data_IF_093459734804
#
_entry.id   IF_093459734804
#
_cell.length_a   1.000
_cell.length_b   1.000
_cell.length_c   1.000
_cell.angle_alpha   90.00
_cell.angle_beta   90.00
_cell.angle_gamma   90.00
#
_symmetry.space_group_name_H-M   'P 1'
#
loop_
_entity.id
_entity.type
_entity.pdbx_description
1 polymer ?
#
# COMPACT_ATOMS: atom_id res chain seq x y z
N UNK A 1 -67.56 28.15 37.24
CA UNK A 1 -66.36 28.77 37.17
C UNK A 1 -65.92 29.08 35.63
N UNK A 2 -65.46 30.50 35.30
CA UNK A 2 -65.13 30.98 34.07
C UNK A 2 -64.20 30.80 33.25
N UNK A 3 -64.56 30.25 32.04
CA UNK A 3 -63.67 30.21 30.89
C UNK A 3 -63.07 31.64 30.62
N UNK A 4 -61.99 31.89 30.55
CA UNK A 4 -62.14 32.25 28.39
C UNK A 4 -60.48 31.61 27.94
N UNK A 5 -60.61 31.04 27.09
CA UNK A 5 -60.03 31.86 25.50
C UNK A 5 -58.35 31.88 25.04
N UNK A 6 -57.98 32.13 24.28
CA UNK A 6 -58.22 31.91 22.68
C UNK A 6 -56.86 31.45 21.56
N UNK A 7 -57.25 31.14 20.30
CA UNK A 7 -56.76 31.98 19.31
C UNK A 7 -54.95 31.60 19.45
N UNK A 8 -54.27 31.39 17.51
CA UNK A 8 -55.09 31.48 16.75
C UNK A 8 -53.85 30.87 15.59
N UNK A 9 -54.06 30.29 14.32
CA UNK A 9 -53.99 29.86 12.98
C UNK A 9 -52.49 31.04 12.19
N UNK A 10 -52.34 30.33 11.44
CA UNK A 10 -52.53 30.25 9.76
C UNK A 10 -51.11 31.46 9.62
N UNK A 11 -50.15 30.14 8.88
CA UNK A 11 -49.30 30.54 7.67
C UNK A 11 -48.60 31.82 7.03
N UNK A 12 -47.18 31.84 6.86
CA UNK A 12 -47.40 31.92 5.12
C UNK A 12 -45.37 32.05 4.78
N UNK A 13 -44.89 31.30 3.72
CA UNK A 13 -43.68 30.68 3.15
C UNK A 13 -43.54 32.41 2.63
N UNK A 14 -42.28 32.55 2.39
CA UNK A 14 -40.88 32.64 1.09
C UNK A 14 -39.68 32.11 1.58
N UNK A 15 -38.92 31.64 0.42
CA UNK A 15 -38.69 32.15 -0.58
C UNK A 15 -37.35 31.21 -1.40
N UNK A 16 -37.44 31.63 -2.42
CA UNK A 16 -36.35 30.52 -3.43
C UNK A 16 -35.29 31.10 -3.81
N UNK A 17 -34.12 30.92 -4.03
CA UNK A 17 -32.87 30.87 -4.74
C UNK A 17 -32.39 30.02 -5.43
N UNK A 18 -31.64 30.74 -6.60
CA UNK A 18 -31.31 29.50 -8.09
C UNK A 18 -29.78 29.90 -7.84
N UNK A 19 -29.74 28.26 -8.81
CA UNK A 19 -28.63 28.41 -9.33
C UNK A 19 -26.47 28.17 -9.45
N UNK A 20 -25.76 27.12 -10.19
CA UNK A 20 -24.61 27.13 -9.92
C UNK A 20 -24.14 26.18 -10.36
N UNK A 21 -23.97 25.52 -11.52
CA UNK A 21 -23.56 24.13 -12.18
C UNK A 21 -21.88 24.09 -11.63
N UNK A 22 -21.44 23.25 -11.45
CA UNK A 22 -19.78 22.83 -11.10
C UNK A 22 -19.83 21.58 -11.15
N UNK A 23 -19.19 21.15 -12.37
CA UNK A 23 -18.35 19.18 -12.16
C UNK A 23 -18.54 18.73 -11.22
N UNK A 24 -18.89 17.68 -11.59
CA UNK A 24 -19.07 16.42 -10.63
C UNK A 24 -18.13 15.88 -10.70
N UNK A 25 -16.92 15.54 -10.12
CA UNK A 25 -16.11 14.14 -9.56
C UNK A 25 -17.30 13.42 -9.26
N UNK A 26 -16.42 11.94 -9.43
CA UNK A 26 -17.15 10.44 -9.25
C UNK A 26 -17.95 10.47 -8.25
N UNK A 27 -19.01 9.36 -8.02
CA UNK A 27 -19.89 9.81 -6.74
C UNK A 27 -19.14 8.80 -6.14
N UNK A 28 -18.91 10.05 -4.85
CA UNK A 28 -18.81 9.54 -3.64
C UNK A 28 -19.77 8.56 -2.76
N UNK A 29 -19.24 7.19 -2.69
CA UNK A 29 -20.27 6.85 -1.56
C UNK A 29 -20.26 7.01 -0.40
N UNK A 30 -21.35 6.91 0.41
CA UNK A 30 -21.89 7.59 1.33
C UNK A 30 -22.39 6.28 2.42
N UNK A 31 -21.61 6.47 3.64
CA UNK A 31 -21.53 5.87 4.75
C UNK A 31 -22.55 6.02 5.79
N UNK A 32 -23.65 4.91 6.60
CA UNK A 32 -24.48 5.28 7.52
C UNK A 32 -24.13 3.67 8.65
N UNK A 33 -23.95 4.31 9.96
CA UNK A 33 -24.04 3.54 10.91
C UNK A 33 -25.13 2.10 10.54
N UNK A 34 -24.45 0.69 11.01
CA UNK A 34 -25.20 -0.41 10.76
C UNK A 34 -25.28 -1.32 12.05
N UNK A 35 -26.16 -2.41 12.20
CA UNK A 35 -26.22 -3.32 13.36
C UNK A 35 -24.95 -4.09 13.67
N UNK A 36 -24.82 -4.37 15.03
CA UNK A 36 -24.27 -5.17 15.55
C UNK A 36 -24.45 -6.95 15.42
N UNK A 37 -25.54 -6.75 14.48
CA UNK A 37 -25.76 -8.36 14.29
C UNK A 37 -26.69 -8.37 13.55
N UNK A 38 -26.14 -8.97 12.27
CA UNK A 38 -26.54 -9.13 10.66
C UNK A 38 -27.03 -10.86 10.51
N UNK A 39 -28.24 -10.86 10.78
CA UNK A 39 -28.45 -12.45 10.60
C UNK A 39 -28.08 -12.78 8.91
N UNK A 40 -27.79 -13.84 8.58
CA UNK A 40 -27.82 -14.10 7.22
C UNK A 40 -28.08 -15.87 7.08
N UNK A 41 -27.97 -16.57 5.83
CA UNK A 41 -28.17 -17.55 5.30
C UNK A 41 -26.86 -18.05 4.23
N UNK A 42 -25.95 -18.90 4.16
CA UNK A 42 -25.66 -19.87 5.57
C UNK A 42 -25.09 -19.14 7.04
N UNK A 43 -24.70 -17.78 7.10
CA UNK A 43 -24.13 -17.34 7.61
C UNK A 43 -24.56 -16.25 8.60
N UNK A 44 -24.48 -15.81 9.50
CA UNK A 44 -24.98 -14.71 10.62
C UNK A 44 -23.41 -14.03 11.10
N UNK A 45 -23.57 -12.54 10.53
CA UNK A 45 -22.19 -11.92 11.57
C UNK A 45 -23.17 -11.44 12.78
N UNK A 46 -22.01 -11.40 13.51
CA UNK A 46 -22.03 -10.23 14.91
C UNK A 46 -20.87 -9.97 15.20
N UNK A 47 -21.17 -8.16 15.70
CA UNK A 47 -20.01 -8.28 16.43
C UNK A 47 -20.17 -8.29 17.59
N UNK A 48 -19.11 -8.95 18.35
CA UNK A 48 -18.73 -9.23 19.62
C UNK A 48 -18.28 -8.04 20.67
N UNK A 49 -16.89 -7.29 20.19
CA UNK A 49 -16.72 -6.08 20.30
C UNK A 49 -16.19 -4.89 19.55
N UNK A 50 -16.85 -3.45 19.65
CA UNK A 50 -16.83 -2.76 19.05
C UNK A 50 -15.24 -2.26 19.22
N UNK A 51 -14.70 -1.72 18.24
CA UNK A 51 -13.54 -1.30 18.45
C UNK A 51 -13.25 0.57 19.26
N UNK A 52 -12.04 0.78 19.11
CA UNK A 52 -12.15 1.97 19.72
C UNK A 52 -10.87 2.57 19.70
N UNK A 53 -10.45 3.99 18.81
CA UNK A 53 -9.08 4.48 18.46
C UNK A 53 -9.30 6.28 19.64
N UNK A 54 -8.80 5.94 20.63
CA UNK A 54 -9.10 7.24 21.29
C UNK A 54 -7.35 8.06 22.10
N UNK A 55 -7.33 9.41 21.30
CA UNK A 55 -6.42 10.19 22.18
C UNK A 55 -6.57 10.34 23.48
N UNK A 56 -5.46 10.63 24.44
CA UNK A 56 -5.52 10.56 25.93
C UNK A 56 -4.82 12.22 25.98
N UNK A 57 -4.94 12.46 27.11
CA UNK A 57 -4.14 14.13 27.04
C UNK A 57 -2.65 14.27 27.06
N UNK A 58 -2.15 13.09 27.26
CA UNK A 58 -1.14 12.80 27.35
C UNK A 58 -0.13 12.79 26.18
N UNK A 59 -1.03 12.63 25.25
CA UNK A 59 -0.85 12.30 23.79
C UNK A 59 -0.30 10.91 23.51
N UNK A 60 -1.13 10.19 24.50
CA UNK A 60 -1.43 8.49 24.27
C UNK A 60 -2.40 8.58 23.59
N UNK A 61 -2.70 7.40 22.95
CA UNK A 61 -3.65 6.26 22.37
C UNK A 61 -4.06 5.35 23.34
N UNK A 62 -5.71 5.03 23.78
CA UNK A 62 -6.01 4.08 24.03
C UNK A 62 -6.91 3.51 22.95
N UNK A 63 -6.68 2.14 22.69
CA UNK A 63 -7.19 1.55 21.50
C UNK A 63 -7.28 -0.14 21.95
N UNK A 64 -8.47 -0.29 21.26
CA UNK A 64 -8.72 -1.48 21.04
C UNK A 64 -9.18 -2.27 19.83
N UNK A 65 -9.38 -3.30 18.76
CA UNK A 65 -9.84 -4.33 17.61
C UNK A 65 -11.44 -4.05 18.34
N UNK A 66 -12.06 -3.87 16.83
CA UNK A 66 -13.16 -4.70 17.03
C UNK A 66 -13.21 -6.15 16.51
N UNK A 67 -14.23 -7.00 16.94
CA UNK A 67 -14.00 -8.89 17.42
C UNK A 67 -14.87 -8.50 16.14
N UNK A 68 -15.41 -9.95 15.55
CA UNK A 68 -16.58 -10.59 14.98
C UNK A 68 -16.89 -11.77 14.84
N UNK A 69 -17.75 -11.72 15.28
CA UNK A 69 -18.00 -13.58 15.13
C UNK A 69 -19.36 -13.90 14.12
N UNK A 70 -18.63 -14.70 13.17
CA UNK A 70 -19.24 -14.97 12.06
C UNK A 70 -19.74 -16.93 12.20
N UNK A 71 -21.28 -16.56 12.36
CA UNK A 71 -21.71 -17.91 13.28
C UNK A 71 -23.11 -18.73 11.40
N UNK A 72 -22.43 -20.01 11.69
CA UNK A 72 -22.86 -20.86 11.00
C UNK A 72 -22.12 -22.31 10.28
N UNK A 73 -22.11 -23.06 9.57
CA UNK A 73 -21.32 -24.11 9.45
C UNK A 73 -19.92 -24.44 9.50
N UNK A 74 -18.60 -23.29 9.75
CA UNK A 74 -17.31 -22.63 9.39
C UNK A 74 -17.61 -21.43 10.86
N UNK A 75 -17.75 -21.92 11.81
CA UNK A 75 -17.78 -21.07 13.40
C UNK A 75 -16.28 -20.28 12.96
N UNK A 76 -16.40 -18.93 12.96
CA UNK A 76 -14.97 -18.28 12.38
C UNK A 76 -14.82 -16.70 13.46
N UNK A 77 -13.79 -16.49 13.95
CA UNK A 77 -13.82 -15.69 14.61
C UNK A 77 -12.34 -14.77 13.98
N UNK A 78 -12.45 -13.49 13.77
CA UNK A 78 -12.37 -12.11 13.19
C UNK A 78 -11.42 -11.34 14.22
N UNK A 79 -10.06 -11.55 14.47
CA UNK A 79 -9.85 -10.21 15.46
C UNK A 79 -9.98 -11.45 16.64
N UNK A 80 -9.25 -11.13 17.78
CA UNK A 80 -9.20 -11.12 19.18
C UNK A 80 -9.00 -10.16 20.05
N UNK A 81 -9.19 -8.97 19.92
CA UNK A 81 -8.57 -7.73 20.72
C UNK A 81 -7.22 -7.98 21.15
N UNK A 82 -7.05 -6.64 22.33
CA UNK A 82 -5.51 -7.11 23.07
C UNK A 82 -5.81 -7.83 24.11
N UNK A 83 -4.49 -8.52 24.45
CA UNK A 83 -4.78 -9.38 25.81
C UNK A 83 -5.26 -8.59 27.30
N UNK A 84 -5.25 -7.07 27.11
CA UNK A 84 -6.33 -7.08 28.16
C UNK A 84 -7.91 -7.21 27.70
N UNK A 85 -8.26 -7.73 26.21
CA UNK A 85 -9.67 -7.71 26.22
C UNK A 85 -10.16 -9.38 26.51
N UNK A 86 -9.35 -9.83 27.66
CA UNK A 86 -9.50 -11.30 27.33
C UNK A 86 -10.98 -11.70 27.83
N UNK A 87 -11.01 -11.13 28.85
CA UNK A 87 -12.40 -11.45 29.91
C UNK A 87 -13.57 -11.18 29.16
N UNK A 88 -13.35 -9.88 28.53
CA UNK A 88 -14.78 -9.22 27.51
C UNK A 88 -14.86 -10.26 26.54
N UNK A 89 -13.59 -10.71 25.87
CA UNK A 89 -13.68 -11.79 24.25
C UNK A 89 -14.46 -13.02 25.11
N UNK A 90 -14.40 -13.66 26.03
CA UNK A 90 -14.89 -14.67 26.62
C UNK A 90 -16.16 -14.44 27.04
N UNK A 91 -16.54 -13.42 27.59
CA UNK A 91 -17.78 -13.29 28.13
C UNK A 91 -18.58 -12.93 26.93
N UNK A 92 -18.38 -12.48 25.77
CA UNK A 92 -18.69 -11.90 24.46
C UNK A 92 -19.18 -13.29 23.72
N UNK A 93 -18.54 -14.12 23.43
CA UNK A 93 -18.78 -15.46 23.25
C UNK A 93 -19.81 -15.96 24.10
N UNK A 94 -19.68 -16.54 25.35
CA UNK A 94 -20.53 -17.09 25.96
C UNK A 94 -21.87 -16.52 26.05
N UNK A 95 -22.00 -15.46 26.13
CA UNK A 95 -23.56 -14.39 25.66
C UNK A 95 -24.02 -14.93 24.34
N UNK A 96 -23.26 -15.34 23.14
CA UNK A 96 -23.56 -15.80 21.78
C UNK A 96 -23.74 -17.61 21.95
N UNK A 97 -23.63 -18.04 22.91
CA UNK A 97 -23.52 -19.66 23.30
C UNK A 97 -22.19 -20.66 22.65
N UNK A 98 -21.52 -19.82 22.56
CA UNK A 98 -19.69 -20.30 22.00
C UNK A 98 -18.76 -20.04 23.04
N UNK A 99 -18.36 -21.48 22.93
CA UNK A 99 -16.91 -21.44 23.58
C UNK A 99 -15.33 -21.22 22.84
N UNK A 100 -14.68 -21.08 23.29
CA UNK A 100 -13.43 -21.03 22.62
C UNK A 100 -13.02 -22.41 22.09
N UNK A 101 -13.45 -23.42 22.43
CA UNK A 101 -13.44 -24.57 22.19
C UNK A 101 -14.16 -25.26 20.46
N UNK A 102 -15.05 -24.38 20.69
CA UNK A 102 -16.22 -24.63 19.54
C UNK A 102 -15.99 -23.97 18.16
N UNK A 103 -14.74 -22.75 18.28
CA UNK A 103 -14.42 -21.88 16.91
C UNK A 103 -14.06 -22.80 16.15
N UNK A 104 -13.57 -22.56 15.16
CA UNK A 104 -13.16 -23.50 13.86
C UNK A 104 -11.95 -22.64 12.97
N UNK A 105 -12.06 -21.39 13.08
CA UNK A 105 -11.04 -20.95 12.35
C UNK A 105 -10.82 -19.61 13.30
N UNK A 106 -9.75 -18.75 13.24
CA UNK A 106 -9.47 -17.40 13.86
C UNK A 106 -8.93 -16.38 12.72
N UNK A 107 -9.52 -15.81 11.86
CA UNK A 107 -8.94 -15.02 11.32
C UNK A 107 -8.49 -13.97 11.96
N UNK A 108 -6.89 -13.23 12.28
CA UNK A 108 -6.32 -12.11 12.75
C UNK A 108 -6.42 -11.33 11.29
N UNK A 109 -6.74 -10.36 10.77
CA UNK A 109 -6.67 -9.62 9.69
C UNK A 109 -5.36 -8.92 9.60
N UNK A 110 -4.21 -9.32 10.65
CA UNK A 110 -3.45 -8.44 10.69
C UNK A 110 -2.48 -9.05 12.04
N UNK A 111 -1.13 -8.23 12.32
CA UNK A 111 -0.14 -8.97 13.66
C UNK A 111 -0.23 -7.88 14.21
N UNK A 112 -0.85 -6.67 14.62
CA UNK A 112 -0.61 -5.56 15.78
C UNK A 112 -1.56 -6.49 17.11
N UNK A 113 -1.17 -6.00 18.32
CA UNK A 113 -1.21 -6.56 19.12
C UNK A 113 -3.45 -6.35 19.83
N UNK A 114 -3.40 -5.16 19.42
CA UNK A 114 -4.79 -5.42 19.63
C UNK A 114 -5.72 -6.17 18.78
N UNK A 115 -4.98 -6.91 18.02
CA UNK A 115 -5.83 -7.41 16.72
C UNK A 115 -5.49 -9.06 17.36
N UNK A 116 -4.47 -9.20 17.76
CA UNK A 116 -3.74 -10.73 17.60
C UNK A 116 -3.44 -11.49 19.02
N UNK A 117 -4.49 -10.65 19.88
CA UNK A 117 -3.46 -10.71 21.62
C UNK A 117 -4.12 -11.70 22.09
N UNK A 118 -4.83 -12.46 22.24
CA UNK A 118 -5.52 -13.62 22.46
C UNK A 118 -5.85 -15.00 21.43
N UNK A 119 -5.02 -15.03 20.86
CA UNK A 119 -4.74 -16.19 19.62
C UNK A 119 -4.97 -17.72 21.21
N UNK A 120 -4.14 -17.73 21.99
CA UNK A 120 -3.86 -18.75 22.51
C UNK A 120 -4.92 -19.10 23.42
N UNK A 121 -6.25 -18.50 23.38
CA UNK A 121 -7.64 -18.80 23.65
C UNK A 121 -7.95 -20.00 22.94
N UNK A 122 -7.59 -20.30 21.73
CA UNK A 122 -7.90 -21.04 20.36
C UNK A 122 -7.28 -21.89 19.80
N UNK A 123 -6.74 -22.66 20.86
CA UNK A 123 -5.57 -24.11 20.31
C UNK A 123 -6.25 -24.89 19.59
N UNK A 124 -7.55 -24.99 19.28
CA UNK A 124 -8.56 -26.50 17.97
C UNK A 124 -8.42 -25.62 16.88
N UNK A 125 -8.38 -23.83 16.84
CA UNK A 125 -8.97 -23.41 15.45
C UNK A 125 -7.85 -23.74 14.01
N UNK A 126 -7.79 -23.75 12.96
CA UNK A 126 -6.88 -23.37 12.30
C UNK A 126 -7.11 -21.82 12.68
N UNK A 127 -5.84 -21.16 12.53
CA UNK A 127 -5.15 -19.96 12.34
C UNK A 127 -5.02 -19.42 10.94
N UNK A 128 -5.97 -17.89 11.18
CA UNK A 128 -5.31 -17.67 9.93
C UNK A 128 -4.78 -15.75 10.48
N UNK A 129 -3.29 -15.86 10.06
CA UNK A 129 -2.78 -14.73 10.72
C UNK A 129 -1.98 -14.04 10.00
N UNK A 130 -2.90 -12.49 9.47
CA UNK A 130 -2.52 -12.04 8.07
C UNK A 130 -2.89 -13.22 6.97
N UNK A 131 -1.25 -13.33 6.04
CA UNK A 131 -1.16 -13.89 4.99
C UNK A 131 -0.74 -15.59 5.73
N UNK A 132 -0.54 -15.53 6.38
CA UNK A 132 0.09 -17.03 7.33
C UNK A 132 -1.39 -17.88 7.08
N UNK A 133 -1.70 -18.86 6.85
CA UNK A 133 -2.37 -19.79 7.47
C UNK A 133 -1.98 -21.17 8.22
N UNK A 134 -2.30 -21.31 9.35
CA UNK A 134 -1.26 -22.70 10.55
C UNK A 134 -2.95 -23.39 10.93
N UNK A 135 -2.78 -24.69 10.37
CA UNK A 135 -3.24 -26.08 11.32
C UNK A 135 -2.83 -26.10 12.86
N UNK A 136 -4.11 -26.40 13.51
CA UNK A 136 -4.03 -26.83 14.95
C UNK A 136 -2.76 -27.71 15.18
N UNK A 137 -1.53 -27.17 15.76
CA UNK A 137 -0.66 -28.31 16.59
C UNK A 137 0.69 -27.20 15.37
N UNK A 138 0.29 -26.17 14.37
CA UNK A 138 1.33 -25.87 14.50
C UNK A 138 2.07 -25.90 12.99
N UNK A 139 1.09 -26.55 12.10
CA UNK A 139 1.08 -26.92 10.60
C UNK A 139 0.84 -25.87 9.59
N UNK A 140 1.77 -24.97 9.05
CA UNK A 140 1.49 -24.08 7.93
C UNK A 140 1.10 -24.29 6.59
N UNK A 141 0.32 -24.19 6.54
CA UNK A 141 -0.26 -24.25 4.48
C UNK A 141 0.41 -23.56 3.65
N UNK A 142 0.70 -23.92 2.51
CA UNK A 142 0.83 -22.88 1.33
C UNK A 142 -0.58 -22.73 0.59
N UNK A 143 -0.37 -21.16 0.88
CA UNK A 143 -1.76 -20.54 0.03
C UNK A 143 -1.34 -19.49 -1.06
N UNK A 144 -2.01 -19.62 -1.56
CA UNK A 144 -2.29 -18.04 -2.54
C UNK A 144 -2.32 -16.61 -1.84
N UNK A 145 -2.77 -16.47 -0.60
CA UNK A 145 -2.79 -15.05 0.02
C UNK A 145 -1.87 -13.90 -0.29
N UNK A 146 -0.82 -14.95 -0.09
CA UNK A 146 0.27 -13.81 -0.38
C UNK A 146 0.57 -13.04 -1.91
N UNK A 147 -0.13 -14.14 -2.60
CA UNK A 147 -0.02 -13.85 -3.92
C UNK A 147 -0.96 -12.97 -4.14
N UNK A 148 -2.31 -12.40 -3.60
CA UNK A 148 -3.43 -11.87 -3.74
C UNK A 148 -4.61 -12.78 -4.35
N UNK A 149 -4.59 -14.13 -4.39
CA UNK A 149 -5.82 -15.11 -4.19
C UNK A 149 -6.30 -15.14 -3.08
N UNK A 150 -7.63 -15.05 -2.86
CA UNK A 150 -8.98 -15.45 -2.13
C UNK A 150 -7.90 -16.78 -1.41
N UNK A 151 -8.33 -16.78 -0.05
CA UNK A 151 -8.89 -18.30 0.70
C UNK A 151 -9.82 -18.77 1.12
N UNK A 152 -10.81 -19.82 0.67
CA UNK A 152 -12.03 -19.96 1.02
C UNK A 152 -12.08 -20.69 2.16
N UNK A 153 -12.90 -20.27 3.17
CA UNK A 153 -13.40 -21.38 4.37
C UNK A 153 -14.37 -21.64 4.09
N UNK A 154 -15.13 -21.52 3.08
CA UNK A 154 -16.27 -21.60 2.77
C UNK A 154 -16.61 -21.28 1.27
N UNK A 155 -16.77 -21.59 0.31
CA UNK A 155 -16.00 -21.43 -0.88
C UNK A 155 -17.65 -20.78 -1.48
N UNK A 156 -17.94 -19.30 -1.91
CA UNK A 156 -18.79 -18.68 -2.40
C UNK A 156 -19.43 -18.17 -1.40
N UNK A 157 -19.30 -18.13 0.17
CA UNK A 157 -19.68 -17.79 0.90
C UNK A 157 -19.41 -16.91 2.39
N UNK A 158 -18.02 -17.49 2.71
CA UNK A 158 -17.06 -17.08 3.59
C UNK A 158 -15.50 -17.57 2.91
N UNK A 159 -14.95 -16.03 2.81
CA UNK A 159 -13.64 -15.77 1.65
C UNK A 159 -12.48 -14.77 2.27
N UNK A 160 -11.28 -15.42 2.99
CA UNK A 160 -10.41 -14.63 3.32
C UNK A 160 -9.54 -13.92 1.93
N UNK A 161 -9.76 -12.38 1.85
CA UNK A 161 -9.48 -11.55 0.87
C UNK A 161 -8.14 -11.21 1.41
N UNK A 162 -7.06 -10.93 0.31
CA UNK A 162 -5.90 -9.99 0.58
C UNK A 162 -5.94 -8.34 1.00
N UNK A 163 -6.03 -7.45 1.57
CA UNK A 163 -6.67 -5.91 1.87
C UNK A 163 -4.95 -5.45 1.98
N UNK A 164 -3.78 -5.71 1.41
CA UNK A 164 -2.72 -5.62 1.66
C UNK A 164 -2.60 -3.54 2.37
N UNK A 165 -1.84 -3.05 3.00
CA UNK A 165 -1.95 -1.75 3.26
C UNK A 165 -1.84 -1.16 4.31
N UNK A 166 -2.17 -1.32 5.40
CA UNK A 166 -2.38 -0.95 6.71
C UNK A 166 -1.02 -1.33 6.93
N UNK A 167 -0.72 -2.88 7.28
CA UNK A 167 0.37 -3.60 7.13
C UNK A 167 0.48 -4.23 5.44
N UNK A 168 1.83 -4.80 5.51
CA UNK A 168 2.29 -5.61 4.29
C UNK A 168 1.26 -7.16 4.03
N UNK A 169 0.66 -7.58 5.21
CA UNK A 169 -0.10 -8.62 4.95
C UNK A 169 -1.29 -8.54 5.52
N UNK A 170 -1.82 -7.47 5.60
CA UNK A 170 -3.17 -7.69 6.01
C UNK A 170 -4.49 -8.58 5.22
N UNK A 171 -5.36 -8.90 5.55
CA UNK A 171 -6.30 -9.61 4.82
C UNK A 171 -7.75 -9.21 5.67
N UNK A 172 -8.57 -9.09 4.87
CA UNK A 172 -10.21 -9.14 5.15
C UNK A 172 -10.81 -10.32 4.93
N UNK A 173 -11.86 -10.28 5.81
CA UNK A 173 -13.21 -11.31 5.99
C UNK A 173 -14.51 -11.15 4.93
N UNK A 174 -14.57 -11.57 3.81
CA UNK A 174 -15.61 -11.69 3.00
C UNK A 174 -16.93 -12.59 3.75
N UNK A 175 -18.15 -11.89 3.93
CA UNK A 175 -19.29 -12.98 4.17
C UNK A 175 -20.47 -13.05 3.12
N UNK A 176 -20.82 -13.66 2.72
CA UNK A 176 -22.23 -13.22 1.72
C UNK A 176 -23.50 -14.00 2.10
N UNK A 177 -24.58 -13.65 1.74
CA UNK A 177 -25.99 -14.01 1.95
C UNK A 177 -26.49 -13.80 3.24
N UNK A 178 -25.99 -12.21 3.78
CA UNK A 178 -26.50 -11.52 5.24
C UNK A 178 -27.36 -11.59 4.49
N UNK A 179 -28.42 -10.89 5.36
CA UNK A 179 -29.91 -9.72 5.60
C UNK A 179 -29.24 -8.44 4.66
N UNK A 180 -28.06 -8.00 4.69
CA UNK A 180 -27.62 -6.34 4.10
C UNK A 180 -26.69 -7.00 3.42
N UNK A 181 -27.01 -7.65 2.63
CA UNK A 181 -26.13 -8.31 1.66
C UNK A 181 -24.43 -8.55 2.05
N UNK A 182 -23.17 -8.50 1.62
CA UNK A 182 -21.91 -8.79 1.70
C UNK A 182 -21.25 -7.84 2.62
N UNK A 183 -21.24 -8.56 3.66
CA UNK A 183 -20.42 -8.07 4.44
C UNK A 183 -18.82 -8.17 4.57
N UNK A 184 -18.05 -7.01 4.76
CA UNK A 184 -16.37 -7.48 4.75
C UNK A 184 -15.95 -6.76 6.31
N UNK A 185 -15.34 -6.98 7.01
CA UNK A 185 -14.66 -7.72 8.15
C UNK A 185 -13.23 -6.99 7.70
N UNK A 186 -13.02 -6.11 8.15
CA UNK A 186 -12.34 -5.15 7.12
C UNK A 186 -10.93 -5.28 8.28
N UNK A 187 -10.70 -4.90 9.42
CA UNK A 187 -9.78 -4.30 10.08
C UNK A 187 -9.16 -3.41 9.68
N UNK A 188 -8.04 -3.20 10.05
CA UNK A 188 -7.99 -1.39 9.53
C UNK A 188 -7.39 -0.85 8.57
N UNK A 189 -7.63 -1.92 7.75
CA UNK A 189 -8.11 -1.23 6.23
C UNK A 189 -9.02 -0.11 6.14
N UNK A 190 -9.99 0.05 7.05
CA UNK A 190 -10.83 1.47 7.67
C UNK A 190 -10.50 1.17 8.98
N UNK A 191 -9.71 2.32 9.53
CA UNK A 191 -10.08 2.83 10.72
C UNK A 191 -11.41 2.62 11.58
N UNK A 192 -12.08 3.64 11.70
CA UNK A 192 -13.79 3.58 11.01
C UNK A 192 -14.74 4.29 10.68
N UNK A 193 -15.70 4.69 10.01
CA UNK A 193 -16.75 4.95 9.00
C UNK A 193 -15.87 6.17 8.83
N UNK A 194 -15.70 7.17 9.26
CA UNK A 194 -15.19 8.65 8.83
C UNK A 194 -14.10 9.12 8.99
N UNK A 195 -12.58 8.33 8.61
CA UNK A 195 -11.29 7.93 8.75
C UNK A 195 -10.76 8.97 7.85
N UNK A 196 -11.59 9.30 6.56
CA UNK A 196 -10.36 9.80 5.63
C UNK A 196 -9.44 10.09 5.93
N UNK A 197 -8.98 11.18 6.81
CA UNK A 197 -8.08 12.38 7.05
C UNK A 197 -6.87 11.19 8.02
N UNK A 198 -7.17 10.42 8.29
CA UNK A 198 -6.54 9.64 9.49
C UNK A 198 -6.14 8.13 9.07
N UNK A 199 -6.41 7.51 8.16
CA UNK A 199 -5.74 6.42 8.40
C UNK A 199 -4.64 5.95 7.35
N UNK A 200 -3.96 7.48 6.58
CA UNK A 200 -3.31 7.39 6.06
C UNK A 200 -1.92 7.82 6.64
N UNK A 201 -1.92 8.20 7.80
CA UNK A 201 -1.26 8.23 8.37
C UNK A 201 -0.39 7.16 9.64
N UNK A 202 -1.75 6.20 9.68
CA UNK A 202 -1.33 4.67 10.65
C UNK A 202 -1.05 4.05 9.50
N UNK A 203 -0.89 3.80 8.14
CA UNK A 203 -0.91 2.92 7.25
C UNK A 203 0.97 2.88 6.76
N UNK A 204 1.36 1.57 6.46
CA UNK A 204 2.48 1.61 6.12
C UNK A 204 2.55 1.70 4.70
N UNK A 205 1.56 1.45 4.09
CA UNK A 205 1.61 1.58 2.53
C UNK A 205 0.31 2.38 2.37
N UNK A 206 0.07 3.44 2.16
CA UNK A 206 -1.08 4.19 1.92
C UNK A 206 -1.69 4.05 0.54
N UNK A 207 -0.59 4.02 -0.66
CA UNK A 207 -1.71 3.58 -1.58
C UNK A 207 -1.95 2.56 -2.34
N UNK A 208 -1.25 1.33 -1.71
CA UNK A 208 -1.78 0.08 -2.01
C UNK A 208 -3.23 -0.19 -0.93
N UNK A 209 -3.02 0.50 0.65
CA UNK A 209 -4.37 0.77 1.43
C UNK A 209 -5.26 1.26 0.57
N UNK A 210 -5.33 2.14 -0.24
CA UNK A 210 -6.16 3.21 -0.96
C UNK A 210 -7.19 2.01 -2.00
N UNK A 211 -5.72 1.43 -3.00
CA UNK A 211 -6.68 0.46 -3.94
C UNK A 211 -7.21 -0.94 -3.01
N UNK A 212 -6.91 -1.05 -1.86
CA UNK A 212 -7.72 -2.68 -1.20
C UNK A 212 -9.12 -1.75 -0.25
N UNK A 213 -8.95 -0.70 -0.04
CA UNK A 213 -10.01 0.34 0.48
C UNK A 213 -11.01 0.34 -0.53
N UNK A 214 -10.66 0.54 -1.77
CA UNK A 214 -11.37 0.85 -3.30
C UNK A 214 -12.19 -0.71 -3.68
N UNK A 215 -11.08 -1.36 -3.62
CA UNK A 215 -11.99 -3.21 -4.28
C UNK A 215 -12.73 -3.31 -2.74
N UNK A 216 -12.48 -3.15 -1.58
CA UNK A 216 -13.47 -3.52 -0.63
C UNK A 216 -14.75 -2.56 -0.53
N UNK A 217 -14.91 -1.47 -0.84
CA UNK A 217 -15.96 -0.98 -1.01
C UNK A 217 -16.63 -1.19 -2.70
N UNK A 218 -15.94 -1.68 -3.65
CA UNK A 218 -16.92 -1.96 -4.67
C UNK A 218 -17.82 -3.39 -4.30
N UNK A 219 -17.17 -3.95 -3.47
CA UNK A 219 -18.63 -5.40 -3.37
C UNK A 219 -18.68 -5.24 -1.77
N UNK A 220 -18.92 -4.65 -1.21
CA UNK A 220 -18.92 -4.95 0.76
C UNK A 220 -20.52 -3.57 0.37
N UNK A 221 -21.65 -4.73 0.89
CA UNK A 221 -22.62 -3.62 1.25
C UNK A 221 -22.38 -2.81 2.85
N UNK A 222 -22.27 -4.42 4.02
CA UNK A 222 -21.16 -3.60 5.42
C UNK A 222 -20.12 -3.55 5.16
N UNK A 223 -19.26 -2.90 6.23
CA UNK A 223 -17.80 -3.00 6.46
C UNK A 223 -17.75 -2.57 8.09
N UNK A 224 -16.95 -3.53 8.49
CA UNK A 224 -16.79 -3.79 9.70
C UNK A 224 -15.18 -3.42 10.00
N UNK A 225 -15.29 -2.12 10.40
CA UNK A 225 -13.73 -1.62 10.60
C UNK A 225 -12.85 -1.88 11.77
N UNK A 226 -11.51 -1.44 11.96
CA UNK A 226 -10.58 -1.97 12.97
C UNK A 226 -11.13 -1.26 14.40
N UNK A 227 -11.53 0.29 14.38
CA UNK A 227 -11.44 0.86 15.18
C UNK A 227 -12.77 1.76 15.72
N UNK A 228 -14.35 1.14 14.76
CA UNK A 228 -15.36 1.81 15.45
C UNK A 228 -16.52 0.81 14.67
N UNK A 229 -17.47 1.76 14.71
CA UNK A 229 -18.92 0.79 14.71
C UNK A 229 -18.50 0.43 13.17
N UNK A 230 -19.31 -0.80 12.72
CA UNK A 230 -19.79 -1.19 11.63
C UNK A 230 -20.46 -0.51 10.84
N UNK A 231 -20.78 -0.01 9.16
CA UNK A 231 -20.70 1.17 8.62
C UNK A 231 -21.50 0.18 6.92
N UNK A 232 -22.91 1.00 6.89
CA UNK A 232 -23.08 0.51 5.00
C UNK A 232 -22.47 1.41 4.45
N UNK A 233 -22.18 0.33 3.14
CA UNK A 233 -21.62 1.76 1.84
C UNK A 233 -23.29 1.72 0.71
N UNK A 234 -23.53 2.77 1.14
CA UNK A 234 -24.42 3.30 -0.20
C UNK A 234 -24.19 3.83 -1.43
N UNK A 235 -24.47 2.95 -2.22
CA UNK A 235 -24.36 2.75 -3.76
C UNK A 235 -25.40 3.68 -4.11
N UNK A 236 -25.33 5.29 -5.09
CA UNK A 236 -26.08 5.55 -5.69
C UNK A 236 -27.18 4.89 -6.88
N UNK A 237 -28.32 4.47 -6.44
CA UNK A 237 -29.30 3.94 -7.01
C UNK A 237 -29.41 5.09 -8.34
N UNK A 238 -28.73 4.74 -9.38
CA UNK A 238 -29.62 4.89 -10.86
C UNK A 238 -30.39 4.89 -10.74
N UNK A 239 -31.51 5.97 -10.54
CA UNK A 239 -33.38 6.06 -10.64
C UNK A 239 -33.72 6.04 -12.06
N UNK A 240 -33.93 4.82 -12.71
CA UNK A 240 -34.77 4.54 -13.68
C UNK A 240 -35.81 4.79 -13.32
N UNK A 241 -36.29 6.29 -13.57
CA UNK A 241 -37.78 6.87 -13.99
C UNK A 241 -37.68 7.65 -15.61
N UNK A 242 -37.87 6.56 -16.45
CA UNK A 242 -38.63 7.08 -17.46
C UNK A 242 -38.95 5.86 -18.23
N UNK A 243 -40.28 5.49 -17.82
CA UNK A 243 -41.78 4.90 -18.91
C UNK A 243 -42.14 5.69 -19.34
N UNK A 244 -42.58 5.60 -20.63
CA UNK A 244 -43.31 5.81 -22.18
C UNK A 244 -41.82 7.11 -23.03
N UNK A 245 -41.33 6.63 -24.00
CA UNK A 245 -41.63 7.21 -25.33
C UNK A 245 -41.11 6.83 -26.58
N UNK A 246 -41.55 6.23 -27.56
CA UNK A 246 -40.65 6.29 -28.77
C UNK A 246 -40.05 4.99 -28.73
N UNK A 247 -40.31 4.24 -29.75
CA UNK A 247 -40.53 3.64 -30.54
C UNK A 247 -39.42 4.11 -32.10
N UNK A 248 -38.34 2.95 -32.26
CA UNK A 248 -37.66 3.51 -33.71
C UNK A 248 -36.65 4.02 -33.15
N UNK A 249 -35.36 3.22 -33.54
CA UNK A 249 -34.51 3.30 -34.45
C UNK A 249 -33.39 2.61 -33.74
N UNK A 250 -32.79 1.70 -34.87
CA UNK A 250 -31.35 1.23 -34.89
C UNK A 250 -30.52 2.03 -35.56
N UNK A 251 -29.66 2.50 -35.50
CA UNK A 251 -28.45 1.83 -35.84
C UNK A 251 -26.81 1.46 -35.06
N UNK A 252 -26.15 0.29 -35.58
CA UNK A 252 -24.82 0.12 -35.45
C UNK A 252 -24.10 0.09 -33.79
N UNK A 253 -23.77 -1.29 -33.44
CA UNK A 253 -22.69 -1.38 -32.69
C UNK A 253 -21.63 -0.54 -32.75
N UNK A 254 -20.94 0.37 -31.95
CA UNK A 254 -19.22 0.65 -32.10
C UNK A 254 -18.93 -0.36 -31.17
N UNK A 255 -17.97 -1.01 -31.85
CA UNK A 255 -16.76 -2.06 -31.03
C UNK A 255 -16.07 -0.82 -30.09
N UNK A 256 -16.90 -0.68 -28.81
CA UNK A 256 -16.16 0.41 -28.06
C UNK A 256 -15.48 -0.64 -27.18
N UNK A 257 -14.38 -1.37 -27.61
CA UNK A 257 -12.43 -1.56 -26.44
C UNK A 257 -12.84 -1.44 -25.72
N UNK A 258 -12.69 -2.75 -24.77
CA UNK A 258 -12.31 -2.57 -23.48
C UNK A 258 -11.08 -1.40 -23.37
N UNK A 259 -11.44 -0.63 -23.02
CA UNK A 259 -10.37 0.02 -22.05
C UNK A 259 -9.11 -1.06 -20.97
N UNK A 260 -9.16 -1.91 -21.53
CA UNK A 260 -7.37 -2.22 -20.42
C UNK A 260 -6.73 -1.36 -20.21
N UNK A 261 -7.04 -0.42 -19.21
CA UNK A 261 -5.73 0.56 -18.65
C UNK A 261 -4.61 -0.42 -18.38
N UNK A 262 -4.03 -0.28 -19.04
CA UNK A 262 -2.50 -0.83 -19.43
C UNK A 262 -1.57 -0.54 -17.94
N UNK A 263 -1.73 -0.04 -16.65
CA UNK A 263 -0.68 0.69 -15.76
C UNK A 263 0.07 -0.16 -15.17
N UNK A 264 -0.30 -1.80 -15.22
CA UNK A 264 0.93 -2.37 -14.56
C UNK A 264 1.49 -2.65 -15.72
N UNK A 265 1.35 -3.04 -16.76
CA UNK A 265 2.05 -3.70 -18.26
C UNK A 265 2.83 -2.37 -18.96
N UNK A 266 2.75 -1.23 -18.85
CA UNK A 266 3.29 0.24 -19.34
C UNK A 266 4.22 0.89 -18.58
N UNK A 267 4.03 0.54 -16.86
CA UNK A 267 5.18 0.72 -15.94
C UNK A 267 6.23 -0.38 -15.93
N UNK A 268 5.87 -1.43 -15.38
CA UNK A 268 6.84 -2.81 -15.82
C UNK A 268 7.52 -2.60 -17.27
N UNK A 269 7.04 -2.12 -18.25
CA UNK A 269 7.57 -2.16 -19.42
C UNK A 269 8.77 -0.91 -19.64
N UNK A 270 7.81 -0.13 -19.17
CA UNK A 270 8.91 1.28 -19.14
C UNK A 270 10.24 1.27 -18.36
N UNK A 271 9.59 0.55 -17.25
CA UNK A 271 10.66 0.16 -16.12
C UNK A 271 11.79 -0.39 -16.67
N UNK A 272 11.64 -1.97 -17.67
CA UNK A 272 11.97 -2.49 -18.43
C UNK A 272 13.08 -2.00 -19.72
N UNK A 273 12.21 -1.05 -20.49
CA UNK A 273 13.14 0.26 -21.55
C UNK A 273 13.97 0.88 -20.70
N UNK A 274 13.51 1.57 -19.66
CA UNK A 274 14.89 2.16 -19.21
C UNK A 274 15.67 1.19 -18.36
N UNK A 275 15.59 0.45 -17.68
CA UNK A 275 17.01 -0.27 -17.92
C UNK A 275 17.40 -0.52 -18.87
N UNK A 276 16.89 -0.96 -20.02
CA UNK A 276 17.56 -1.53 -21.22
C UNK A 276 18.54 -0.22 -21.57
N UNK A 277 17.94 0.58 -21.66
CA UNK A 277 18.51 2.20 -22.19
C UNK A 277 19.73 2.63 -20.98
N UNK A 278 19.48 2.32 -20.20
CA UNK A 278 20.72 2.69 -18.74
C UNK A 278 21.61 1.68 -18.91
N UNK A 279 21.66 0.59 -19.30
CA UNK A 279 22.70 -0.54 -20.00
C UNK A 279 23.83 -0.24 -20.78
N UNK A 280 23.26 0.91 -21.44
CA UNK A 280 23.90 0.89 -23.05
C UNK A 280 25.25 1.48 -22.75
N UNK A 281 24.96 2.70 -21.81
CA UNK A 281 26.23 3.92 -21.15
C UNK A 281 27.63 2.65 -20.49
N UNK A 282 27.31 1.44 -19.61
CA UNK A 282 28.16 0.45 -19.27
C UNK A 282 28.73 -0.56 -20.37
N UNK A 283 27.85 -0.91 -20.91
CA UNK A 283 27.94 -1.53 -22.41
C UNK A 283 29.14 -0.83 -23.69
N UNK A 284 28.82 0.39 -23.62
CA UNK A 284 29.98 1.07 -23.91
C UNK A 284 31.01 1.14 -23.34
N UNK A 285 31.09 1.08 -22.09
CA UNK A 285 32.54 1.53 -20.80
C UNK A 285 33.09 -0.14 -21.25
N UNK A 286 32.64 -1.18 -21.34
CA UNK A 286 33.17 -2.11 -21.32
C UNK A 286 33.84 -2.37 -22.51
N UNK A 287 33.28 -2.12 -23.84
CA UNK A 287 34.12 -2.18 -25.23
C UNK A 287 34.99 -0.76 -25.27
N UNK A 288 34.62 0.15 -25.02
CA UNK A 288 35.76 1.16 -24.98
C UNK A 288 37.10 0.51 -24.16
N UNK A 289 36.76 0.45 -23.11
CA UNK A 289 37.88 -0.14 -22.06
C UNK A 289 38.66 -1.33 -22.90
N UNK A 290 38.11 -2.34 -23.61
CA UNK A 290 38.69 -3.44 -24.12
C UNK A 290 39.25 -2.87 -25.44
N UNK A 291 38.75 -2.38 -26.21
CA UNK A 291 39.09 -2.21 -27.08
C UNK A 291 40.45 -1.27 -27.27
N UNK A 292 40.58 0.00 -26.17
CA UNK A 292 41.77 0.72 -26.24
C UNK A 292 42.69 0.26 -24.99
N UNK A 293 42.44 -1.19 -24.30
CA UNK A 293 43.34 -1.70 -23.65
C UNK A 293 45.15 -2.05 -23.94
N UNK A 294 45.51 -1.01 -22.67
CA UNK A 294 46.76 -0.63 -23.29
C UNK A 294 47.11 0.54 -24.04
N UNK A 295 46.24 1.49 -24.57
CA UNK A 295 46.31 2.46 -25.34
C UNK A 295 46.13 3.90 -24.63
N UNK A 296 46.95 3.84 -23.53
CA UNK A 296 47.10 5.04 -22.21
C UNK A 296 47.94 4.81 -21.50
N UNK A 297 49.46 4.15 -21.85
CA UNK A 297 50.65 4.59 -20.99
C UNK A 297 50.73 5.31 -19.86
N UNK A 298 50.13 6.38 -20.08
CA UNK A 298 50.42 7.21 -18.99
C UNK A 298 49.48 7.10 -17.71
N UNK A 299 48.53 6.40 -17.44
CA UNK A 299 47.62 5.79 -16.63
C UNK A 299 47.19 4.02 -17.24
N UNK A 300 47.76 3.21 -16.93
CA UNK A 300 47.34 1.93 -17.55
C UNK A 300 46.22 1.86 -16.72
N UNK A 301 45.80 2.27 -15.50
CA UNK A 301 44.25 1.75 -14.63
C UNK A 301 43.21 2.53 -15.77
N UNK A 302 43.40 3.27 -16.00
CA UNK A 302 41.72 4.13 -16.68
C UNK A 302 41.13 2.90 -17.50
N UNK A 303 41.84 2.05 -18.55
CA UNK A 303 40.80 1.12 -19.25
C UNK A 303 40.22 0.07 -18.61
N UNK A 304 40.82 -0.08 -17.38
CA UNK A 304 40.18 -1.32 -16.04
C UNK A 304 39.47 -0.79 -15.57
N UNK A 305 40.11 0.89 -15.07
CA UNK A 305 38.50 1.35 -13.94
C UNK A 305 37.36 1.58 -14.95
N UNK A 306 37.83 1.83 -16.59
CA UNK A 306 35.89 1.65 -16.96
C UNK A 306 35.72 0.50 -17.29
N UNK A 307 36.58 -0.56 -17.59
CA UNK A 307 35.96 -2.18 -17.42
C UNK A 307 35.34 -2.32 -16.21
N UNK A 308 35.79 -1.96 -14.75
CA UNK A 308 35.22 -2.91 -13.62
C UNK A 308 33.94 -1.72 -13.36
N UNK A 309 33.81 -0.69 -13.80
CA UNK A 309 33.39 0.20 -13.03
C UNK A 309 31.96 -0.07 -13.83
N UNK A 310 31.82 -0.46 -15.38
CA UNK A 310 31.27 -0.63 -15.96
C UNK A 310 30.60 -1.76 -15.65
N UNK A 311 31.17 -3.23 -15.79
CA UNK A 311 31.01 -4.52 -15.77
C UNK A 311 30.45 -5.02 -14.59
N UNK A 312 30.57 -4.31 -13.05
CA UNK A 312 30.31 -4.17 -11.66
C UNK A 312 28.60 -3.28 -12.14
N UNK A 313 28.31 -2.67 -12.57
CA UNK A 313 27.37 -1.54 -12.93
C UNK A 313 26.54 -2.65 -14.03
N UNK A 314 26.64 -3.65 -14.64
CA UNK A 314 25.69 -4.47 -15.64
C UNK A 314 25.41 -5.84 -14.64
N UNK A 315 26.32 -5.99 -13.83
CA UNK A 315 26.00 -7.45 -13.19
C UNK A 315 24.61 -6.81 -12.17
N UNK A 316 25.36 -5.47 -11.04
CA UNK A 316 23.88 -4.63 -10.23
C UNK A 316 22.86 -4.82 -11.41
N UNK A 317 23.11 -3.76 -12.12
CA UNK A 317 21.47 -3.93 -12.98
C UNK A 317 21.00 -5.23 -13.61
N UNK A 318 21.50 -6.67 -13.75
CA UNK A 318 21.40 -8.00 -14.42
C UNK A 318 20.62 -8.42 -12.77
N UNK A 319 21.24 -8.38 -11.90
CA UNK A 319 20.71 -8.80 -10.20
C UNK A 319 19.73 -7.78 -9.99
N UNK A 320 19.51 -6.84 -10.59
CA UNK A 320 17.63 -6.23 -9.82
C UNK A 320 17.03 -6.23 -11.22
N UNK A 321 17.04 -7.32 -12.15
CA UNK A 321 16.46 -7.68 -13.06
C UNK A 321 15.87 -9.48 -13.15
N UNK A 322 16.79 -9.84 -12.54
CA UNK A 322 16.19 -11.08 -11.86
C UNK A 322 14.91 -11.49 -11.62
N UNK A 323 13.97 -11.77 -12.29
CA UNK A 323 12.57 -11.96 -11.65
C UNK A 323 12.93 -12.34 -10.02
N UNK A 324 12.58 -11.64 -9.13
CA UNK A 324 12.72 -12.54 -7.66
C UNK A 324 11.17 -13.60 -8.26
N UNK A 325 11.42 -15.30 -8.34
CA UNK A 325 10.98 -16.03 -8.49
C UNK A 325 9.95 -16.00 -8.14
N UNK A 326 8.71 -15.83 -8.74
CA UNK A 326 7.22 -16.25 -8.79
C UNK A 326 6.82 -15.09 -6.88
N UNK A 327 7.46 -14.12 -6.26
CA UNK A 327 7.60 -13.56 -5.43
C UNK A 327 7.55 -14.78 -4.09
N UNK A 328 7.49 -16.06 -4.08
CA UNK A 328 8.01 -16.74 -3.40
C UNK A 328 8.85 -17.01 -2.78
N UNK A 329 10.23 -16.09 -3.19
CA UNK A 329 11.43 -16.43 -2.20
C UNK A 329 11.63 -14.91 -1.76
N UNK A 330 11.64 -14.11 -0.95
CA UNK A 330 12.58 -13.31 -0.01
C UNK A 330 13.67 -13.05 -0.81
N UNK A 331 14.28 -11.86 -1.36
CA UNK A 331 15.53 -11.29 -1.82
C UNK A 331 16.14 -12.24 -1.12
N UNK A 332 17.22 -13.02 -1.40
CA UNK A 332 17.80 -14.00 -0.58
C UNK A 332 18.52 -12.97 0.36
N UNK A 333 18.46 -13.12 2.21
CA UNK A 333 19.99 -11.97 2.43
C UNK A 333 20.94 -11.70 1.83
N UNK A 334 21.69 -12.74 1.34
CA UNK A 334 22.50 -12.50 0.56
C UNK A 334 22.35 -11.82 -0.67
N UNK A 335 21.28 -12.06 -1.75
CA UNK A 335 21.21 -10.61 -2.56
C UNK A 335 21.38 -9.68 -2.66
N UNK A 336 20.49 -9.28 -1.02
CA UNK A 336 20.61 -7.99 -0.56
C UNK A 336 21.85 -7.69 -0.36
N UNK A 337 22.77 -8.31 0.43
CA UNK A 337 23.78 -8.07 0.71
C UNK A 337 25.07 -7.97 -0.58
N UNK A 338 24.68 -8.92 -1.24
CA UNK A 338 25.49 -9.36 -2.81
C UNK A 338 25.18 -7.11 -3.39
N UNK A 339 24.31 -6.81 -3.44
CA UNK A 339 23.79 -5.71 -4.12
C UNK A 339 24.30 -4.62 -3.54
N UNK A 340 24.30 -4.46 -2.23
CA UNK A 340 25.37 -3.62 -1.07
C UNK A 340 26.36 -3.59 -0.96
N UNK A 341 27.22 -4.97 -1.42
CA UNK A 341 28.36 -4.75 -0.91
C UNK A 341 29.01 -4.65 -2.71
N UNK A 342 28.15 -4.53 -3.68
CA UNK A 342 28.46 -3.72 -4.96
C UNK A 342 28.76 -2.61 -5.01
N UNK A 343 27.61 -2.20 -3.94
CA UNK A 343 27.16 -0.64 -4.24
C UNK A 343 28.36 0.02 -3.35
N UNK A 344 28.66 -0.67 -2.15
CA UNK A 344 30.17 -0.30 -1.41
C UNK A 344 31.15 -0.45 -2.32
N UNK A 345 31.22 -1.56 -3.09
CA UNK A 345 32.26 -1.60 -4.04
C UNK A 345 32.66 -0.18 -4.96
N UNK A 346 31.50 -0.11 -5.50
CA UNK A 346 31.72 0.70 -6.73
C UNK A 346 31.55 1.73 -6.54
N UNK A 347 31.64 2.73 -4.76
CA UNK A 347 31.20 3.67 -4.02
C UNK A 347 33.33 3.78 -4.30
N UNK A 348 33.81 3.03 -3.36
CA UNK A 348 35.58 2.62 -2.98
C UNK A 348 36.03 2.77 -4.87
N UNK A 349 35.78 1.64 -5.58
CA UNK A 349 36.29 2.43 -6.75
C UNK A 349 36.35 3.29 -7.70
N UNK A 350 34.62 4.51 -7.71
CA UNK A 350 34.53 5.33 -8.01
C UNK A 350 35.78 6.26 -7.58
N UNK A 351 36.07 6.21 -5.69
CA UNK A 351 36.86 7.73 -5.32
C UNK A 351 38.19 6.74 -6.29
N UNK A 352 38.20 6.22 -6.53
CA UNK A 352 40.13 5.81 -6.74
C UNK A 352 40.05 6.49 -8.26
N UNK A 353 38.85 6.05 -9.03
CA UNK A 353 39.02 6.63 -10.71
C UNK A 353 39.10 7.90 -10.45
N UNK A 354 38.77 8.76 -10.03
CA UNK A 354 38.51 10.24 -9.41
C UNK A 354 40.24 10.47 -9.71
N UNK A 355 41.32 9.91 -8.77
CA UNK A 355 42.24 10.19 -8.61
C UNK A 355 42.73 9.62 -10.31
N UNK A 356 42.30 8.45 -10.90
CA UNK A 356 42.82 8.09 -12.01
C UNK A 356 42.76 9.08 -13.30
N UNK A 357 41.47 9.40 -13.37
CA UNK A 357 40.95 10.50 -14.53
C UNK A 357 41.63 12.05 -14.33
N UNK A 358 41.60 12.54 -13.10
CA UNK A 358 41.71 13.72 -13.19
C UNK A 358 43.32 14.28 -12.75
N UNK A 359 44.10 12.93 -12.33
CA UNK A 359 45.14 13.34 -12.32
C UNK A 359 45.89 13.15 -13.57
N UNK A 360 45.61 13.11 -14.97
CA UNK A 360 46.27 12.63 -16.08
C UNK A 360 45.27 14.09 -16.72
N UNK A 361 44.36 14.64 -16.33
CA UNK A 361 43.41 15.31 -17.20
C UNK A 361 44.16 17.25 -17.64
N UNK A 362 44.35 17.71 -18.76
CA UNK A 362 43.85 16.92 -19.90
C UNK A 362 45.02 16.27 -19.80
N UNK A 363 45.27 14.88 -20.73
CA UNK A 363 46.41 14.23 -21.47
C UNK A 363 46.79 14.69 -22.70
N UNK A 364 48.21 13.98 -22.85
CA UNK A 364 48.45 13.84 -24.59
C UNK A 364 47.71 13.14 -25.50
N UNK A 365 47.10 13.40 -26.55
CA UNK A 365 46.37 12.71 -27.75
C UNK A 365 46.97 12.68 -28.53
N UNK A 366 48.14 13.58 -29.24
CA UNK A 366 48.72 13.69 -30.50
C UNK A 366 50.17 12.30 -30.40
N UNK A 367 50.68 12.41 -29.15
CA UNK A 367 52.35 12.20 -29.63
C UNK A 367 51.91 10.43 -28.95
N UNK A 368 51.61 9.64 -30.02
CA UNK A 368 51.08 8.28 -30.47
C UNK A 368 53.18 7.05 -29.52
N UNK A 369 53.20 6.25 -28.37
CA UNK A 369 53.68 6.15 -28.14
C UNK A 369 55.29 6.75 -27.29
N UNK A 370 54.50 7.40 -26.81
CA UNK A 370 55.24 8.43 -25.78
C UNK A 370 54.74 8.27 -24.37
N UNK A 371 55.25 8.14 -23.24
CA UNK A 371 54.88 7.96 -22.00
C UNK A 371 53.97 9.08 -21.67
N UNK A 372 53.44 10.08 -22.04
CA UNK A 372 52.68 11.09 -21.90
C UNK A 372 51.13 10.77 -22.55
N UNK A 373 51.21 9.56 -23.68
CA UNK A 373 49.79 10.01 -24.46
C UNK A 373 48.79 9.29 -23.87
N UNK A 374 47.61 9.24 -24.50
CA UNK A 374 46.08 8.83 -23.91
C UNK A 374 45.60 8.25 -25.22
N UNK A 375 44.72 7.23 -25.24
CA UNK A 375 43.86 7.53 -26.65
C UNK A 375 42.84 8.51 -26.06
N UNK A 376 42.18 9.29 -27.26
CA UNK A 376 41.14 9.97 -26.75
C UNK A 376 39.64 10.30 -26.51
N UNK A 377 39.05 8.99 -27.45
CA UNK A 377 38.33 8.08 -27.02
C UNK A 377 37.84 7.43 -25.60
N UNK A 378 39.36 7.24 -25.15
CA UNK A 378 39.15 6.03 -24.15
C UNK A 378 39.24 7.30 -22.57
N UNK A 379 40.21 8.32 -23.17
CA UNK A 379 40.25 9.26 -22.07
C UNK A 379 38.90 10.19 -21.84
N UNK A 380 37.94 10.86 -23.08
CA UNK A 380 37.06 11.57 -22.75
C UNK A 380 35.67 11.23 -22.52
N UNK A 381 35.53 9.12 -22.81
CA UNK A 381 34.42 8.65 -22.20
C UNK A 381 34.84 8.64 -21.18
N UNK A 382 35.84 8.03 -20.29
CA UNK A 382 36.00 8.09 -18.61
C UNK A 382 35.47 9.22 -17.69
N UNK A 383 36.18 10.90 -18.62
CA UNK A 383 36.32 11.72 -18.16
C UNK A 383 34.60 12.12 -18.02
N UNK A 384 33.79 11.83 -19.01
CA UNK A 384 32.34 12.48 -19.09
C UNK A 384 31.80 11.63 -18.62
N UNK A 385 31.98 10.27 -17.87
CA UNK A 385 31.28 9.13 -17.60
C UNK A 385 31.57 9.85 -16.05
N UNK A 386 32.69 9.90 -15.56
CA UNK A 386 32.84 9.92 -14.28
C UNK A 386 32.27 11.63 -13.74
N UNK A 387 32.58 12.49 -14.55
CA UNK A 387 31.22 14.11 -14.58
C UNK A 387 30.45 14.26 -14.69
N UNK A 388 29.61 13.06 -15.14
CA UNK A 388 28.32 12.74 -15.38
C UNK A 388 27.73 12.26 -14.15
N UNK A 389 28.31 11.41 -13.55
CA UNK A 389 28.22 10.94 -12.31
C UNK A 389 28.40 11.83 -10.81
N UNK A 390 29.44 12.61 -11.15
CA UNK A 390 29.20 14.11 -10.42
C UNK A 390 28.08 14.95 -10.18
N UNK A 391 27.42 14.86 -11.71
CA UNK A 391 26.71 16.21 -11.81
C UNK A 391 25.35 15.11 -11.23
N UNK A 392 25.29 14.40 -11.37
CA UNK A 392 23.91 13.54 -10.91
C UNK A 392 23.87 13.35 -9.54
N UNK A 393 25.04 13.43 -8.34
CA UNK A 393 25.39 13.30 -7.40
C UNK A 393 25.28 14.72 -6.59
N UNK A 394 25.52 15.43 -7.52
CA UNK A 394 24.90 17.13 -6.92
C UNK A 394 23.56 17.14 -7.20
N UNK A 395 23.11 17.08 -8.33
CA UNK A 395 21.63 17.29 -8.53
C UNK A 395 20.32 16.49 -7.31
N UNK A 396 21.49 15.07 -7.06
CA UNK A 396 20.27 14.39 -5.85
C UNK A 396 20.46 14.90 -4.54
N UNK A 397 21.72 15.26 -4.34
CA UNK A 397 21.98 16.42 -2.95
C UNK A 397 21.11 17.27 -3.26
N UNK A 398 20.54 18.27 -3.92
CA UNK A 398 19.79 19.92 -4.22
C UNK A 398 18.98 19.02 -3.62
N UNK A 399 18.18 17.95 -4.72
CA UNK A 399 16.65 17.69 -4.58
C UNK A 399 16.30 17.04 -2.97
N UNK A 400 17.15 16.31 -2.24
CA UNK A 400 17.50 15.93 -0.71
C UNK A 400 17.21 17.22 0.32
N UNK A 401 18.31 18.18 -0.09
CA UNK A 401 18.11 18.93 0.47
C UNK A 401 16.58 20.00 0.85
N UNK A 402 16.03 19.95 -0.47
CA UNK A 402 14.79 20.78 -0.75
C UNK A 402 13.78 20.32 0.13
N UNK A 403 13.71 18.85 -0.46
CA UNK A 403 12.92 18.07 0.81
C UNK A 403 12.94 18.30 2.46
N UNK A 404 14.40 18.37 2.80
CA UNK A 404 14.24 18.55 3.87
C UNK A 404 13.64 20.35 4.66
N UNK A 405 14.22 20.90 3.80
CA UNK A 405 14.11 22.16 3.97
C UNK A 405 12.39 22.34 3.90
N UNK A 406 11.71 21.66 2.71
CA UNK A 406 10.54 21.39 2.66
C UNK A 406 9.67 20.94 4.06
N UNK A 407 10.14 20.10 4.72
CA UNK A 407 9.77 19.50 6.02
C UNK A 407 10.03 20.53 7.14
N UNK A 408 11.50 20.90 6.63
CA UNK A 408 11.20 21.95 8.11
C UNK A 408 10.64 22.94 8.19
N UNK A 409 10.23 23.92 7.25
CA UNK A 409 9.46 24.84 6.85
C UNK A 409 8.01 24.07 7.37
N UNK A 410 7.57 23.36 6.36
CA UNK A 410 6.00 22.49 7.13
C UNK A 410 6.09 22.18 8.70
N UNK A 411 7.16 21.97 9.17
CA UNK A 411 6.93 21.86 10.68
C UNK A 411 7.21 23.43 11.35
N UNK A 412 7.97 24.15 11.17
CA UNK A 412 7.27 25.30 11.42
C UNK A 412 6.42 26.23 11.28
N UNK A 413 5.63 26.24 10.20
CA UNK A 413 4.49 26.59 9.97
C UNK A 413 3.48 26.24 10.97
N UNK A 414 3.47 24.58 11.13
CA UNK A 414 2.54 23.81 12.04
C UNK A 414 2.94 24.12 13.14
N UNK A 415 3.86 24.36 13.33
CA UNK A 415 3.94 24.68 14.74
C UNK A 415 3.78 26.19 15.43
N UNK A 416 3.93 26.93 14.24
CA UNK A 416 3.76 28.35 14.34
C UNK A 416 2.02 28.41 14.43
N UNK A 417 1.32 27.85 13.69
CA UNK A 417 -0.12 27.67 13.92
C UNK A 417 -0.88 26.95 15.14
N UNK A 418 -0.29 26.49 15.78
CA UNK A 418 -0.37 25.80 17.16
C UNK A 418 -0.06 26.90 18.30
N UNK A 419 0.66 27.64 17.95
CA UNK A 419 0.99 28.54 19.68
C UNK A 419 -0.05 30.02 18.70
N UNK A 420 -0.30 30.39 17.83
CA UNK A 420 -1.53 31.29 17.40
C UNK A 420 -2.93 30.78 18.17
N UNK A 421 -3.04 29.73 18.07
CA UNK A 421 -4.67 29.21 19.13
C UNK A 421 -4.35 29.26 20.34
N UNK A 422 -3.13 29.67 21.20
CA UNK A 422 -2.85 29.71 22.47
C UNK A 422 -3.21 30.58 22.99
N UNK A 423 -2.82 32.02 22.55
CA UNK A 423 -2.93 33.50 22.75
C UNK A 423 -4.04 34.24 23.07
N UNK A 424 -5.24 33.55 22.48
CA UNK A 424 -7.05 34.63 22.85
C UNK A 424 -7.08 33.91 23.80
N UNK A 425 -6.67 34.28 25.35
CA UNK A 425 -7.87 34.10 26.52
C UNK A 425 -7.64 34.86 27.25
#
# INVERSE_FOLDING_TARGET
MRSPAAAGSASRVPARWSGGGGDRAPPMARRRAAPLSLPGCPYSVSVVQEGYCRAQADGSTLADGTVSLVLGPRLTLVDTGGPWARERLLAGLAERGVSPGDVRHVVCTHGHSDHAGNLNLFPRAELIVGTDVCQPGGRYLPTGLRRGAPYPIHAGHLEVLPTPGHTGSDVSLLVRGTSLGSVVVAGDLFEHQDDEEEWAALSEDPARQAESRARVLAIADVVVPGHGAPFQVLREACSTSAATMAEESQPERPLLRATEEPSSSVHSLLMVLGKVLFAALPLAGVAIGAVYLGQCPRQPLLPIYLIVLSAVTLVLLCLSCIPCGDGTNRPSTLLNCLQGAGFLFLCAWFIAGNVWVYSIYPPDYENVGQPGFCQQTLFLFAFGVTTAIHAALAVALLLALGILVGILVLNTVVSGRRRGCSGGL
#
